data_IF_210314004958
#
_entry.id   IF_210314004958
#
_cell.length_a   1.000
_cell.length_b   1.000
_cell.length_c   1.000
_cell.angle_alpha   90.00
_cell.angle_beta   90.00
_cell.angle_gamma   90.00
#
_symmetry.space_group_name_H-M   'P 1'
#
loop_
_entity.id
_entity.type
_entity.pdbx_description
1 polymer ?
#
# COMPACT_ATOMS: atom_id res chain seq x y z
N UNK A 1 -24.05 -7.20 -4.87
CA UNK A 1 -22.78 -6.87 -4.66
C UNK A 1 -23.28 -5.34 -3.63
N UNK A 2 -22.51 -5.66 -1.97
CA UNK A 2 -22.59 -4.89 -1.04
C UNK A 2 -21.18 -3.74 -1.66
N UNK A 3 -21.02 -3.02 -1.90
CA UNK A 3 -20.18 -1.30 -2.26
C UNK A 3 -19.79 -1.64 -0.97
N UNK A 4 -18.54 -1.85 -0.54
CA UNK A 4 -17.93 -1.52 0.59
C UNK A 4 -17.03 -0.31 0.39
N UNK A 5 -18.22 0.59 1.01
CA UNK A 5 -17.09 1.94 0.78
C UNK A 5 -16.66 1.66 1.93
N UNK A 6 -14.72 2.13 1.55
CA UNK A 6 -14.24 2.17 2.07
C UNK A 6 -13.56 3.67 2.91
N UNK A 7 -13.92 3.21 4.75
CA UNK A 7 -14.17 4.65 4.85
C UNK A 7 -13.17 5.33 5.68
N UNK A 8 -12.12 5.26 5.29
CA UNK A 8 -11.11 5.95 5.52
C UNK A 8 -10.03 6.69 4.67
N UNK A 9 -10.59 7.42 3.68
CA UNK A 9 -10.30 8.17 2.34
C UNK A 9 -10.88 9.32 2.55
N UNK A 10 -11.75 9.31 3.24
CA UNK A 10 -13.23 9.96 2.85
C UNK A 10 -13.38 11.20 2.63
N UNK A 11 -13.34 12.08 1.86
CA UNK A 11 -13.82 13.43 1.49
C UNK A 11 -12.43 14.72 2.41
N UNK A 12 -11.46 14.36 1.96
CA UNK A 12 -9.87 14.93 2.27
C UNK A 12 -10.15 16.24 1.48
N UNK A 13 -10.78 17.38 2.03
CA UNK A 13 -10.87 18.47 1.47
C UNK A 13 -8.90 18.95 1.18
N UNK A 14 -8.58 19.09 2.01
CA UNK A 14 -7.22 19.30 2.27
C UNK A 14 -6.01 18.24 1.59
N UNK A 15 -6.13 17.25 1.07
CA UNK A 15 -5.59 15.97 0.13
C UNK A 15 -5.06 17.16 -0.92
N UNK A 16 -3.02 17.50 -0.72
CA UNK A 16 -2.43 17.84 -1.59
C UNK A 16 -1.94 16.63 -2.54
N UNK A 17 -2.31 16.97 -3.86
CA UNK A 17 -2.12 16.40 -5.06
C UNK A 17 -0.46 16.71 -5.42
N UNK A 18 0.18 15.45 -5.33
CA UNK A 18 1.77 15.60 -5.46
C UNK A 18 2.26 15.03 -7.30
N UNK A 19 3.57 15.23 -7.36
CA UNK A 19 3.59 14.44 -8.56
C UNK A 19 3.69 13.01 -8.87
N UNK A 20 3.72 12.55 -7.15
CA UNK A 20 3.61 10.84 -7.34
C UNK A 20 1.91 10.61 -7.49
N UNK A 21 1.51 11.53 -6.51
CA UNK A 21 0.05 11.01 -7.20
C UNK A 21 -0.83 10.81 -8.27
N UNK A 22 -0.34 12.18 -9.05
CA UNK A 22 -1.01 12.36 -10.67
C UNK A 22 0.24 11.06 -11.28
N UNK A 23 1.27 10.56 -11.14
CA UNK A 23 1.53 9.44 -11.79
C UNK A 23 0.63 7.93 -11.69
N UNK A 24 0.78 8.05 -9.78
CA UNK A 24 -0.29 6.83 -9.48
C UNK A 24 -1.90 6.67 -10.64
N UNK A 25 -2.66 7.95 -10.52
CA UNK A 25 -3.99 8.27 -11.14
C UNK A 25 -3.72 7.81 -12.40
N UNK A 26 -2.48 8.43 -13.60
CA UNK A 26 -2.37 7.73 -14.82
C UNK A 26 -2.34 6.40 -14.82
N UNK A 27 -1.41 5.60 -13.92
CA UNK A 27 -1.70 4.28 -14.18
C UNK A 27 -2.73 3.61 -13.99
N UNK A 28 -3.77 4.09 -12.38
CA UNK A 28 -4.78 3.31 -12.70
C UNK A 28 -6.07 3.53 -13.49
N UNK A 29 -5.86 5.51 -14.28
CA UNK A 29 -6.88 5.21 -15.45
C UNK A 29 -6.91 4.51 -16.39
N UNK A 30 -5.47 3.34 -16.50
CA UNK A 30 -5.50 2.67 -17.72
C UNK A 30 -6.02 1.11 -17.49
N UNK A 31 -6.56 1.28 -16.02
CA UNK A 31 -6.82 -0.14 -15.73
C UNK A 31 -8.31 0.02 -16.17
N UNK A 32 -8.93 1.11 -16.13
CA UNK A 32 -10.02 0.93 -16.88
C UNK A 32 -10.79 0.70 -18.57
N UNK A 33 -9.69 0.86 -19.59
CA UNK A 33 -9.60 0.46 -20.74
C UNK A 33 -8.86 -1.14 -20.45
N UNK A 34 -7.77 -1.01 -19.88
CA UNK A 34 -7.26 -2.44 -20.13
C UNK A 34 -7.43 -3.29 -19.30
N UNK A 35 -6.75 -4.48 -19.75
CA UNK A 35 -7.39 -6.18 -18.31
C UNK A 35 -5.88 -6.37 -18.35
N UNK A 36 -5.55 -7.00 -17.43
CA UNK A 36 -4.30 -7.91 -16.59
C UNK A 36 -3.15 -7.36 -16.04
N UNK A 37 -3.85 -5.83 -15.71
CA UNK A 37 -2.33 -4.76 -14.97
C UNK A 37 -2.21 -5.09 -13.74
N UNK A 38 -1.07 -4.95 -13.40
CA UNK A 38 -0.69 -4.83 -12.12
C UNK A 38 0.33 -3.60 -11.24
N UNK A 39 -0.98 -2.51 -10.71
CA UNK A 39 -0.16 -1.72 -10.22
C UNK A 39 0.33 -1.81 -8.88
N UNK A 40 1.80 -1.30 -8.67
CA UNK A 40 2.57 -2.14 -7.65
C UNK A 40 3.14 -0.73 -6.71
N UNK A 41 2.33 -0.16 -6.01
CA UNK A 41 2.71 0.85 -5.41
C UNK A 41 3.46 0.93 -3.93
N UNK A 42 4.64 1.64 -4.22
CA UNK A 42 5.99 1.57 -3.33
C UNK A 42 6.03 2.73 -2.51
N UNK A 43 6.49 2.61 -1.48
CA UNK A 43 7.17 3.66 -0.63
C UNK A 43 7.43 3.07 0.77
N UNK A 44 7.91 4.33 1.69
CA UNK A 44 7.94 3.63 2.95
C UNK A 44 6.91 3.93 3.50
N UNK A 45 7.20 3.15 4.81
CA UNK A 45 6.04 3.08 6.00
C UNK A 45 5.85 4.56 6.36
N UNK A 46 4.27 5.28 6.54
CA UNK A 46 4.01 6.75 6.68
C UNK A 46 4.21 7.38 5.61
N UNK A 47 4.56 6.95 4.18
CA UNK A 47 4.07 8.08 3.35
C UNK A 47 2.94 8.06 2.59
N UNK A 48 1.94 7.39 3.05
CA UNK A 48 0.71 7.79 2.93
C UNK A 48 0.23 6.95 1.65
N UNK A 49 0.72 5.98 1.18
CA UNK A 49 0.43 5.19 0.09
C UNK A 49 -0.92 4.37 -0.27
N UNK A 50 -1.87 4.19 1.24
CA UNK A 50 -3.36 4.13 1.36
C UNK A 50 -4.08 4.73 0.68
N UNK A 51 -3.57 6.39 1.62
CA UNK A 51 -3.98 7.29 1.01
C UNK A 51 -4.53 7.79 -0.39
N UNK A 52 -3.08 7.87 -1.05
CA UNK A 52 -3.01 8.08 -2.58
C UNK A 52 -4.04 7.29 -3.02
N UNK A 53 -3.93 5.72 -2.77
CA UNK A 53 -4.82 4.75 -3.53
C UNK A 53 -5.84 5.15 -3.56
N UNK A 54 -6.22 5.37 -2.21
CA UNK A 54 -8.12 5.88 -2.19
C UNK A 54 -8.73 6.80 -2.47
N UNK A 55 -7.71 7.66 -2.65
CA UNK A 55 -8.13 8.94 -3.25
C UNK A 55 -8.17 8.82 -4.56
N UNK A 56 -7.39 8.78 -5.27
CA UNK A 56 -6.89 8.26 -6.99
C UNK A 56 -7.97 7.07 -7.56
N UNK A 57 -8.25 6.33 -6.30
CA UNK A 57 -9.61 5.29 -6.95
C UNK A 57 -10.84 6.57 -6.63
N UNK A 58 -11.15 7.10 -5.76
CA UNK A 58 -12.46 7.49 -5.79
C UNK A 58 -12.29 8.70 -7.15
N UNK A 59 -11.19 9.57 -7.02
CA UNK A 59 -11.36 10.18 -8.02
C UNK A 59 -11.59 9.96 -8.92
N UNK A 60 -11.14 8.95 -9.59
CA UNK A 60 -11.36 8.19 -10.57
C UNK A 60 -12.76 7.03 -11.08
N UNK A 61 -13.48 7.25 -10.19
CA UNK A 61 -14.95 6.54 -10.03
C UNK A 61 -14.62 4.22 -10.39
N UNK A 62 -13.20 4.32 -10.30
CA UNK A 62 -12.69 2.81 -10.54
C UNK A 62 -13.67 1.87 -9.40
N UNK A 63 -14.40 0.53 -10.09
CA UNK A 63 -14.92 -0.33 -9.30
C UNK A 63 -13.96 -1.26 -8.59
N UNK A 64 -13.23 -1.25 -6.90
CA UNK A 64 -12.66 -1.89 -6.56
C UNK A 64 -13.14 -2.81 -5.64
N UNK A 65 -12.63 -4.30 -5.49
CA UNK A 65 -12.77 -5.12 -4.92
C UNK A 65 -11.39 -4.79 -3.69
N UNK A 66 -12.21 -4.69 -2.31
CA UNK A 66 -11.18 -4.59 -1.67
C UNK A 66 -11.94 -5.86 -0.01
N UNK A 67 -10.82 -6.50 0.12
CA UNK A 67 -11.35 -7.99 1.00
C UNK A 67 -11.69 -7.06 2.47
N UNK A 68 -12.40 -7.22 3.36
CA UNK A 68 -12.35 -7.14 4.75
C UNK A 68 -11.68 -8.50 5.26
N UNK A 69 -10.55 -8.45 5.83
CA UNK A 69 -10.34 -9.82 6.82
C UNK A 69 -10.52 -9.12 8.14
N UNK A 70 -10.99 -10.52 8.50
CA UNK A 70 -10.96 -10.70 10.35
C UNK A 70 -9.86 -11.52 10.85
N UNK A 71 -8.78 -10.86 10.96
CA UNK A 71 -7.12 -12.01 11.49
C UNK A 71 -7.19 -11.71 12.83
N UNK A 72 -7.07 -12.77 13.30
CA UNK A 72 -6.32 -13.11 14.82
C UNK A 72 -5.11 -12.67 14.98
N UNK A 73 -5.01 -11.58 15.83
CA UNK A 73 -3.40 -10.93 15.93
C UNK A 73 -2.30 -12.37 15.99
N UNK A 74 -2.98 -13.43 16.63
CA UNK A 74 -1.67 -13.97 16.69
C UNK A 74 -1.61 -15.03 15.17
N UNK A 75 -2.44 -14.86 14.56
CA UNK A 75 -2.46 -15.63 13.02
C UNK A 75 -0.90 -15.91 12.70
N UNK A 76 -0.63 -17.17 11.91
CA UNK A 76 0.87 -17.21 11.52
C UNK A 76 0.44 -16.43 9.53
N UNK A 77 1.81 -16.64 9.32
CA UNK A 77 1.52 -15.49 7.54
C UNK A 77 0.84 -16.84 6.64
N UNK A 78 0.92 -18.06 6.95
CA UNK A 78 0.15 -18.96 6.19
C UNK A 78 -1.24 -18.68 6.34
N UNK A 79 -1.95 -18.52 7.84
CA UNK A 79 -3.49 -18.74 7.95
C UNK A 79 -4.02 -17.33 7.25
N UNK A 80 -3.07 -16.19 7.50
CA UNK A 80 -3.34 -14.83 6.71
C UNK A 80 -3.82 -15.35 5.37
N UNK A 81 -2.60 -16.07 4.33
CA UNK A 81 -3.11 -15.91 3.31
C UNK A 81 -4.73 -17.00 3.30
N UNK A 82 -4.72 -17.91 3.91
CA UNK A 82 -5.84 -18.62 4.13
C UNK A 82 -6.90 -18.54 4.17
N UNK A 83 -7.09 -17.09 4.86
CA UNK A 83 -8.10 -16.42 5.83
C UNK A 83 -8.56 -15.45 4.11
N UNK A 84 -7.46 -14.51 3.70
CA UNK A 84 -7.73 -13.99 2.32
C UNK A 84 -8.36 -14.85 1.04
N UNK A 85 -7.86 -16.03 0.75
CA UNK A 85 -8.24 -16.38 -0.08
C UNK A 85 -10.07 -17.40 0.36
N UNK A 86 -10.16 -17.29 1.74
CA UNK A 86 -11.76 -17.81 1.60
C UNK A 86 -12.54 -16.87 2.01
N UNK A 87 -12.41 -15.51 2.08
CA UNK A 87 -12.78 -14.71 2.36
C UNK A 87 -13.16 -13.99 0.76
N UNK A 88 -12.49 -14.09 -0.14
CA UNK A 88 -12.66 -14.01 -1.24
C UNK A 88 -13.53 -14.87 -1.89
N UNK A 89 -13.39 -15.88 -1.70
CA UNK A 89 -14.52 -16.84 -2.43
C UNK A 89 -15.61 -16.83 -1.85
N UNK A 90 -15.61 -16.79 -0.77
CA UNK A 90 -17.21 -16.54 -0.24
C UNK A 90 -18.09 -15.38 -0.51
N UNK A 91 -17.06 -14.24 -1.02
CA UNK A 91 -18.11 -12.82 -0.68
C UNK A 91 -17.88 -12.66 -2.43
N UNK A 92 -17.83 -13.50 -3.14
CA UNK A 92 -17.66 -13.57 -4.45
C UNK A 92 -18.90 -15.13 -4.67
N UNK A 93 -19.05 -16.04 -4.07
CA UNK A 93 -20.25 -16.83 -4.24
C UNK A 93 -19.88 -17.89 -4.62
N UNK A 94 -18.13 -17.94 -5.02
CA UNK A 94 -17.43 -19.20 -5.80
C UNK A 94 -16.40 -20.07 -5.17
N UNK A 95 -16.06 -21.14 -5.62
CA UNK A 95 -14.86 -22.19 -4.95
C UNK A 95 -13.86 -22.56 -4.84
N UNK A 96 -13.24 -22.01 -5.79
CA UNK A 96 -11.71 -21.79 -6.33
C UNK A 96 -11.58 -20.68 -6.76
N UNK A 97 -10.14 -20.21 -6.57
CA UNK A 97 -9.34 -19.67 -6.99
C UNK A 97 -9.29 -18.87 -8.75
N UNK A 98 -9.25 -19.92 -9.47
CA UNK A 98 -9.71 -19.42 -10.80
C UNK A 98 -10.99 -19.35 -10.96
N UNK A 99 -11.99 -19.26 -10.42
CA UNK A 99 -13.61 -18.92 -10.20
C UNK A 99 -13.66 -17.63 -9.99
N UNK A 100 -12.36 -16.90 -8.90
CA UNK A 100 -12.53 -15.65 -8.16
C UNK A 100 -11.63 -14.58 -9.48
N UNK A 101 -10.97 -15.28 -10.26
CA UNK A 101 -9.58 -14.32 -11.14
C UNK A 101 -10.99 -14.10 -12.20
N UNK A 102 -11.50 -15.68 -12.48
CA UNK A 102 -13.10 -15.12 -13.73
C UNK A 102 -13.88 -14.22 -13.63
N UNK A 103 -14.62 -14.26 -12.13
CA UNK A 103 -15.57 -13.31 -11.93
C UNK A 103 -14.71 -11.86 -11.87
N UNK A 104 -13.56 -11.71 -11.28
CA UNK A 104 -13.08 -10.04 -11.36
C UNK A 104 -12.88 -9.87 -12.80
N UNK A 105 -12.64 -10.62 -13.60
CA UNK A 105 -12.22 -9.90 -15.27
C UNK A 105 -13.45 -9.78 -15.88
N UNK A 106 -14.96 -10.79 -15.27
CA UNK A 106 -15.88 -10.27 -15.93
C UNK A 106 -17.00 -9.49 -15.56
N UNK A 107 -16.61 -8.74 -14.36
CA UNK A 107 -17.09 -7.96 -14.00
C UNK A 107 -16.24 -6.16 -14.00
N UNK A 108 -14.80 -6.38 -14.47
CA UNK A 108 -13.73 -5.66 -14.58
C UNK A 108 -13.68 -4.84 -13.12
N UNK A 109 -13.46 -6.22 -12.43
CA UNK A 109 -12.92 -5.27 -10.74
C UNK A 109 -11.53 -5.39 -10.75
N UNK A 110 -10.81 -3.94 -10.16
CA UNK A 110 -9.99 -4.44 -9.82
C UNK A 110 -9.67 -4.90 -8.48
N UNK A 111 -9.06 -5.69 -7.91
CA UNK A 111 -8.29 -6.88 -6.89
C UNK A 111 -7.58 -5.49 -6.21
N UNK A 112 -8.25 -5.31 -5.12
CA UNK A 112 -6.95 -4.65 -4.09
C UNK A 112 -7.07 -5.11 -2.64
N UNK A 113 -5.54 -5.35 -1.92
CA UNK A 113 -5.34 -5.90 -1.04
C UNK A 113 -4.66 -5.04 0.28
N UNK A 114 -5.31 -4.18 0.08
CA UNK A 114 -4.58 -3.01 0.80
C UNK A 114 -4.73 -3.22 2.54
N UNK A 115 -6.39 -3.27 2.76
CA UNK A 115 -6.53 -3.97 4.33
C UNK A 115 -6.19 -5.25 4.62
N UNK A 116 -5.88 -5.73 3.64
CA UNK A 116 -4.83 -6.98 4.18
C UNK A 116 -3.41 -6.80 5.00
N UNK A 117 -2.79 -5.63 4.35
CA UNK A 117 -1.21 -5.45 4.60
C UNK A 117 -1.28 -4.61 5.94
N UNK A 118 -2.04 -3.78 5.86
CA UNK A 118 -2.06 -2.19 7.29
C UNK A 118 -3.32 -2.57 7.82
N UNK A 119 -4.04 -3.63 8.02
CA UNK A 119 -5.35 -3.77 9.22
C UNK A 119 -4.59 -3.96 10.40
N UNK A 120 -4.67 -3.20 11.33
CA UNK A 120 -4.19 -2.75 12.96
C UNK A 120 -4.89 -4.18 13.70
N UNK A 121 -5.33 -5.19 12.95
CA UNK A 121 -5.40 -6.52 13.35
C UNK A 121 -4.20 -7.31 13.10
N UNK A 122 -3.64 -7.26 12.36
CA UNK A 122 -2.45 -7.75 11.97
C UNK A 122 -1.05 -7.30 13.23
N UNK A 123 -0.41 -8.36 13.57
CA UNK A 123 0.82 -7.83 14.33
C UNK A 123 1.67 -8.18 13.41
N UNK A 124 1.82 -6.60 12.72
CA UNK A 124 3.24 -6.68 11.36
C UNK A 124 4.38 -7.30 11.77
N UNK A 125 4.95 -7.80 13.15
CA UNK A 125 5.88 -8.18 13.94
C UNK A 125 6.08 -9.88 13.62
N UNK A 126 4.44 -9.93 13.55
CA UNK A 126 4.46 -12.12 13.51
C UNK A 126 4.11 -12.34 12.32
N UNK A 127 3.29 -11.60 11.14
CA UNK A 127 2.79 -11.76 9.84
C UNK A 127 3.90 -11.52 9.02
N UNK A 128 4.32 -10.03 9.68
CA UNK A 128 6.00 -9.70 9.06
C UNK A 128 5.70 -9.15 7.36
N UNK A 129 4.49 -8.75 7.35
CA UNK A 129 4.23 -8.57 5.62
C UNK A 129 5.18 -6.90 5.15
N UNK A 130 6.17 -7.06 5.28
CA UNK A 130 7.27 -6.13 4.32
C UNK A 130 8.43 -5.72 5.88
N UNK A 131 8.62 -6.66 6.63
CA UNK A 131 9.66 -6.13 8.58
C UNK A 131 10.55 -7.19 8.31
N UNK A 132 12.00 -7.01 7.39
CA UNK A 132 12.66 -7.71 8.23
C UNK A 132 13.08 -6.80 9.78
N UNK A 133 13.11 -7.85 10.37
CA UNK A 133 13.15 -7.05 11.89
C UNK A 133 14.28 -8.35 12.57
N UNK A 134 15.08 -7.38 13.48
CA UNK A 134 16.17 -8.17 14.20
C UNK A 134 15.53 -9.63 14.93
N UNK A 135 13.94 -9.28 15.24
CA UNK A 135 13.38 -10.40 16.50
C UNK A 135 12.86 -11.63 15.39
N UNK A 136 12.25 -11.01 14.29
CA UNK A 136 11.43 -12.13 13.28
C UNK A 136 11.88 -12.97 12.65
N UNK A 137 13.18 -12.39 12.10
CA UNK A 137 14.25 -12.71 10.80
C UNK A 137 13.72 -13.05 9.68
N UNK A 138 13.70 -13.70 8.66
CA UNK A 138 13.42 -13.84 7.17
C UNK A 138 11.96 -14.47 7.37
N UNK A 139 11.39 -14.83 8.48
CA UNK A 139 9.56 -15.02 8.55
C UNK A 139 8.40 -14.80 7.59
N UNK A 140 9.18 -13.60 6.96
CA UNK A 140 8.10 -12.70 5.91
C UNK A 140 8.37 -13.25 4.53
N UNK A 141 9.25 -13.94 4.32
CA UNK A 141 9.84 -14.34 3.18
C UNK A 141 8.37 -15.61 2.61
N UNK A 142 8.27 -16.50 3.21
CA UNK A 142 7.33 -17.53 2.89
C UNK A 142 6.16 -16.68 2.43
N UNK A 143 5.79 -15.65 3.07
CA UNK A 143 4.40 -15.00 2.39
C UNK A 143 4.96 -14.43 0.93
N UNK A 144 5.69 -13.96 0.88
CA UNK A 144 6.13 -13.09 -0.40
C UNK A 144 6.30 -14.25 -1.20
N UNK A 145 7.04 -15.29 -1.31
CA UNK A 145 7.09 -16.55 -2.21
C UNK A 145 6.16 -17.29 -2.69
N UNK A 146 5.57 -17.09 -1.50
CA UNK A 146 3.47 -18.06 -1.04
C UNK A 146 2.71 -16.92 -2.89
N UNK A 147 2.56 -15.74 -2.52
CA UNK A 147 2.03 -14.70 -3.39
C UNK A 147 2.80 -14.63 -4.78
N UNK A 148 4.25 -14.56 -4.84
CA UNK A 148 4.73 -14.81 -6.01
C UNK A 148 4.49 -16.28 -6.57
N UNK A 149 4.82 -17.09 -6.11
CA UNK A 149 4.26 -18.17 -6.68
C UNK A 149 2.60 -18.59 -6.86
N UNK A 150 1.66 -17.87 -6.37
CA UNK A 150 0.55 -17.86 -6.83
C UNK A 150 0.42 -17.04 -8.14
N UNK A 151 1.19 -15.93 -8.17
CA UNK A 151 0.93 -14.79 -9.36
C UNK A 151 1.59 -15.57 -10.41
N UNK A 152 2.63 -17.04 -10.62
CA UNK A 152 3.62 -17.50 -11.63
C UNK A 152 2.35 -18.29 -12.13
N UNK A 153 1.58 -19.14 -11.08
CA UNK A 153 0.76 -20.49 -11.05
C UNK A 153 -0.48 -20.13 -11.78
N UNK A 154 -0.96 -19.03 -11.33
CA UNK A 154 -2.48 -18.52 -12.13
C UNK A 154 -2.12 -17.45 -12.70
N UNK A 155 -0.85 -17.12 -13.60
CA UNK A 155 -0.82 -16.28 -14.70
C UNK A 155 -1.81 -15.93 -15.52
N UNK A 156 -1.92 -17.30 -16.16
CA UNK A 156 -3.21 -17.63 -17.52
C UNK A 156 -4.24 -17.06 -16.95
N UNK A 157 -4.92 -17.23 -15.44
CA UNK A 157 -5.80 -16.27 -14.68
C UNK A 157 -5.89 -15.07 -14.69
N UNK A 158 -4.97 -14.91 -14.13
CA UNK A 158 -4.56 -12.82 -14.19
C UNK A 158 -4.61 -12.44 -14.86
N UNK A 159 -4.24 -13.00 -16.29
CA UNK A 159 -3.53 -11.74 -17.72
C UNK A 159 -4.84 -11.42 -17.81
N UNK A 160 -5.96 -11.27 -17.27
CA UNK A 160 -7.45 -10.51 -17.76
C UNK A 160 -7.77 -9.81 -15.86
N UNK A 161 -6.94 -9.97 -15.18
CA UNK A 161 -7.49 -8.91 -14.40
C UNK A 161 -6.96 -8.38 -13.43
N UNK A 162 -7.44 -6.83 -13.57
CA UNK A 162 -6.55 -5.70 -12.58
C UNK A 162 -6.60 -5.87 -11.31
N UNK A 163 -5.37 -5.77 -10.78
CA UNK A 163 -4.72 -5.84 -9.63
C UNK A 163 -3.74 -4.48 -9.02
N UNK A 164 -4.23 -4.04 -7.79
CA UNK A 164 -3.59 -2.94 -7.12
C UNK A 164 -3.41 -3.48 -5.90
N UNK A 165 -2.02 -3.26 -5.54
CA UNK A 165 -1.18 -3.75 -3.71
C UNK A 165 -0.02 -2.61 -3.99
N UNK A 166 0.26 -2.57 -2.66
CA UNK A 166 1.03 -1.94 -1.80
C UNK A 166 2.15 -2.64 -1.01
N UNK A 167 3.63 -1.77 -1.20
CA UNK A 167 4.60 -3.05 -0.73
C UNK A 167 5.15 -2.07 -0.15
N UNK A 168 5.82 -2.03 1.40
CA UNK A 168 7.34 -1.59 1.70
C UNK A 168 7.82 -2.58 2.38
N UNK A 169 9.62 -2.67 1.33
CA UNK A 169 10.74 -3.37 2.00
C UNK A 169 11.52 -3.24 3.12
N UNK A 170 10.50 -2.90 4.42
CA UNK A 170 11.53 -2.50 5.74
C UNK A 170 12.29 -3.49 6.04
N UNK A 171 13.70 -2.99 6.23
CA UNK A 171 14.84 -3.22 7.43
C UNK A 171 15.00 -2.46 8.48
N UNK A 172 14.97 -3.11 9.58
CA UNK A 172 15.21 -2.45 10.80
C UNK A 172 16.58 -2.89 11.51
N UNK A 173 17.55 -1.94 11.16
CA UNK A 173 18.75 -1.90 11.67
C UNK A 173 19.05 -0.80 12.88
N UNK A 174 19.65 -1.09 13.89
CA UNK A 174 20.09 -0.52 14.71
C UNK A 174 18.73 0.91 15.52
N UNK A 175 17.74 0.31 15.29
CA UNK A 175 16.53 0.80 15.92
C UNK A 175 15.89 1.88 14.83
N UNK A 176 16.70 1.85 13.50
CA UNK A 176 16.29 2.74 12.46
C UNK A 176 15.69 1.88 11.43
N UNK A 177 14.35 2.21 11.03
CA UNK A 177 13.62 1.56 9.77
C UNK A 177 13.92 2.06 8.47
N UNK A 178 14.55 1.25 7.22
CA UNK A 178 14.82 1.75 6.01
C UNK A 178 14.03 0.70 5.55
N UNK A 179 13.57 1.07 3.89
CA UNK A 179 12.64 0.60 3.21
C UNK A 179 13.62 0.55 1.69
N UNK A 180 14.21 -0.99 1.43
CA UNK A 180 14.77 -1.47 0.83
C UNK A 180 14.86 -0.71 -1.05
N UNK A 181 13.51 -0.56 -1.25
CA UNK A 181 12.90 0.30 -2.32
C UNK A 181 12.86 1.33 -2.56
N UNK A 182 13.37 2.15 -1.66
CA UNK A 182 13.25 3.75 -1.73
C UNK A 182 14.83 3.76 -1.14
N UNK A 183 14.74 3.73 -0.07
CA UNK A 183 16.12 4.50 1.09
C UNK A 183 17.40 4.41 0.66
N UNK A 184 17.82 3.59 -0.16
CA UNK A 184 18.82 2.17 -0.71
C UNK A 184 19.52 2.92 -2.34
N UNK A 185 19.31 4.07 -2.61
CA UNK A 185 19.91 4.82 -3.55
C UNK A 185 19.94 4.30 -5.29
N UNK A 186 21.38 3.24 -5.23
CA UNK A 186 21.81 2.87 -6.38
C UNK A 186 20.69 1.16 -6.34
N UNK A 187 20.43 0.56 -5.38
CA UNK A 187 19.92 -0.71 -4.99
C UNK A 187 18.46 -0.14 -5.12
N UNK A 188 18.08 1.08 -4.78
CA UNK A 188 16.50 0.73 -4.79
C UNK A 188 16.15 0.84 -6.41
N UNK A 189 17.05 1.73 -6.83
CA UNK A 189 16.45 2.22 -8.22
C UNK A 189 16.73 0.66 -8.79
N UNK A 190 17.52 0.21 -8.98
CA UNK A 190 17.80 -2.01 -9.63
C UNK A 190 16.57 -2.06 -9.31
N UNK A 191 16.37 -2.18 -7.80
CA UNK A 191 14.99 -3.52 -7.34
C UNK A 191 13.98 -2.91 -8.46
N UNK A 192 13.48 -1.72 -8.31
CA UNK A 192 12.18 -0.91 -8.83
C UNK A 192 12.25 -1.23 -10.07
N UNK A 193 13.37 -1.04 -11.12
CA UNK A 193 13.58 -1.31 -12.36
C UNK A 193 13.22 -2.80 -12.78
N UNK A 194 13.74 -3.70 -11.83
CA UNK A 194 13.34 -5.17 -11.90
C UNK A 194 12.41 -5.29 -11.75
N UNK A 195 11.32 -4.65 -10.50
CA UNK A 195 9.83 -5.39 -10.51
C UNK A 195 9.07 -4.15 -11.65
N UNK A 196 9.48 -2.70 -12.43
CA UNK A 196 8.72 -2.26 -13.49
C UNK A 196 8.79 -3.48 -14.97
N UNK A 197 9.80 -4.68 -14.87
CA UNK A 197 9.72 -5.47 -15.91
C UNK A 197 8.43 -6.16 -15.65
N UNK A 198 8.16 -6.35 -14.75
CA UNK A 198 6.56 -7.39 -14.54
C UNK A 198 5.70 -6.39 -14.14
N UNK A 199 5.84 -5.51 -13.56
CA UNK A 199 4.14 -4.55 -12.65
C UNK A 199 4.43 -2.65 -13.22
N UNK A 200 3.21 -2.61 -13.52
CA UNK A 200 2.70 -0.74 -13.34
C UNK A 200 3.54 -0.47 -11.77
N UNK A 201 4.98 -0.15 -11.89
CA UNK A 201 5.34 0.43 -10.38
C UNK A 201 5.14 1.92 -10.34
N UNK A 202 4.50 2.04 -9.51
CA UNK A 202 4.66 3.84 -8.68
C UNK A 202 5.46 4.06 -7.42
N UNK A 203 5.96 4.97 -7.22
CA UNK A 203 6.64 4.89 -5.98
C UNK A 203 6.37 6.24 -5.53
N UNK A 204 5.66 6.18 -4.22
CA UNK A 204 5.01 6.93 -3.27
C UNK A 204 6.20 8.24 -2.56
N UNK A 205 6.48 9.14 -3.34
CA UNK A 205 7.22 10.22 -2.56
C UNK A 205 7.19 11.31 -2.64
N UNK A 206 7.63 12.20 -1.72
CA UNK A 206 7.52 13.59 -1.68
C UNK A 206 8.58 14.55 -1.61
N UNK A 207 8.65 16.15 -2.63
CA UNK A 207 9.72 16.91 -2.48
C UNK A 207 9.54 17.50 -0.80
N UNK A 208 10.78 18.55 -0.27
CA UNK A 208 10.58 18.88 0.95
C UNK A 208 9.12 19.95 0.89
N UNK A 209 9.52 20.94 -0.21
CA UNK A 209 7.88 22.14 -0.94
C UNK A 209 6.51 20.99 -0.43
N UNK A 210 6.48 20.25 -1.45
CA UNK A 210 5.29 19.21 -1.08
C UNK A 210 5.30 18.53 0.09
N UNK A 211 6.17 18.41 0.45
CA UNK A 211 6.07 18.32 2.34
C UNK A 211 5.55 19.16 3.13
N UNK A 212 6.27 20.45 2.86
CA UNK A 212 5.79 21.66 3.53
C UNK A 212 4.33 22.34 3.44
N UNK A 213 3.83 21.52 2.07
CA UNK A 213 2.54 22.40 1.84
C UNK A 213 1.22 21.35 2.59
N UNK A 214 1.90 19.84 2.45
CA UNK A 214 1.09 18.90 3.04
C UNK A 214 1.18 19.18 4.65
N UNK A 215 2.57 19.63 5.40
CA UNK A 215 2.27 19.94 6.58
C UNK A 215 0.82 21.38 6.78
N UNK A 216 1.47 22.09 5.90
CA UNK A 216 0.82 23.26 5.95
C UNK A 216 -1.20 23.77 5.66
N UNK A 217 -1.23 22.19 5.19
CA UNK A 217 -2.93 22.02 4.81
C UNK A 217 -3.46 21.56 6.48
N UNK A 218 -2.99 21.23 7.33
CA UNK A 218 -3.62 20.82 8.56
C UNK A 218 -2.75 21.65 10.01
N UNK A 219 -1.70 22.07 9.89
CA UNK A 219 -0.84 23.06 10.78
C UNK A 219 -0.51 24.32 9.54
N UNK A 220 -1.76 25.34 9.63
CA UNK A 220 -1.23 26.60 8.64
C UNK A 220 -0.30 27.48 9.82
N UNK A 221 -0.61 27.34 11.18
CA UNK A 221 0.14 28.22 11.72
C UNK A 221 1.72 27.98 11.88
N UNK A 222 2.04 26.94 11.41
CA UNK A 222 3.86 26.22 11.76
C UNK A 222 4.46 27.37 10.02
N UNK A 223 5.77 27.69 10.58
CA UNK A 223 6.67 28.49 9.66
C UNK A 223 7.57 27.39 8.94
N UNK A 224 7.89 27.32 7.79
CA UNK A 224 8.44 26.72 6.72
C UNK A 224 9.84 26.03 7.57
N UNK A 225 10.45 26.69 8.36
CA UNK A 225 11.75 26.53 9.14
C UNK A 225 11.44 25.57 9.95
N UNK A 226 10.21 25.44 10.82
CA UNK A 226 9.84 24.93 11.84
C UNK A 226 9.67 23.33 11.05
N UNK A 227 8.95 23.16 10.23
CA UNK A 227 8.40 22.48 9.26
C UNK A 227 9.64 21.41 8.83
N UNK A 228 10.70 22.10 8.33
CA UNK A 228 11.73 21.70 8.13
C UNK A 228 12.53 20.62 9.06
N UNK A 229 12.65 21.53 10.33
CA UNK A 229 12.92 20.77 11.42
C UNK A 229 12.65 19.68 11.46
N UNK A 230 11.02 19.26 11.22
CA UNK A 230 10.46 18.06 11.69
C UNK A 230 10.56 16.70 10.43
N UNK A 231 11.22 17.70 8.56
CA UNK A 231 11.34 16.91 8.07
C UNK A 231 12.75 16.19 8.20
N UNK A 232 13.92 17.29 8.41
CA UNK A 232 14.81 16.73 9.04
C UNK A 232 15.18 15.14 9.93
N UNK A 233 14.02 14.96 11.06
CA UNK A 233 14.25 14.35 11.78
C UNK A 233 13.57 13.03 11.23
N UNK A 234 12.32 13.10 10.66
CA UNK A 234 11.31 11.90 10.27
C UNK A 234 11.35 11.37 8.71
N UNK A 235 12.11 12.53 7.80
CA UNK A 235 12.17 12.15 6.81
C UNK A 235 10.67 13.01 6.16
N UNK A 236 10.70 12.52 4.52
CA UNK A 236 9.58 12.94 3.63
C UNK A 236 8.26 11.95 3.99
N UNK A 237 7.80 11.60 5.28
CA UNK A 237 6.97 10.93 5.85
C UNK A 237 5.65 11.29 6.54
N UNK A 238 4.24 11.69 6.05
CA UNK A 238 3.43 12.52 6.64
C UNK A 238 2.85 11.79 7.84
N UNK A 239 3.24 10.82 7.84
CA UNK A 239 2.40 10.27 9.04
C UNK A 239 3.31 10.23 10.56
N UNK A 240 4.80 10.08 10.14
CA UNK A 240 5.51 10.32 11.27
C UNK A 240 5.42 11.66 11.85
N UNK A 241 5.60 12.89 11.18
CA UNK A 241 5.47 14.41 10.88
C UNK A 241 4.12 14.57 11.80
N UNK A 242 3.39 14.27 11.26
CA UNK A 242 1.80 14.12 11.96
C UNK A 242 2.24 13.69 13.45
N UNK A 243 2.21 12.50 13.65
CA UNK A 243 2.06 11.64 15.42
C UNK A 243 3.16 12.70 15.79
N UNK A 244 4.18 13.33 15.44
CA UNK A 244 5.03 14.35 16.46
C UNK A 244 4.56 15.50 16.85
N UNK A 245 4.28 16.04 15.88
CA UNK A 245 3.42 17.79 16.00
C UNK A 245 2.05 17.39 16.75
N UNK A 246 1.21 16.25 16.72
CA UNK A 246 0.16 15.97 17.60
C UNK A 246 0.94 15.34 19.01
N UNK A 247 1.87 14.97 19.20
CA UNK A 247 2.64 14.78 20.08
C UNK A 247 2.79 16.01 21.10
N UNK A 248 3.78 16.99 20.28
CA UNK A 248 4.47 18.24 20.60
C UNK A 248 3.56 19.21 21.31
N UNK A 249 1.81 19.25 20.26
CA UNK A 249 0.78 20.11 20.29
C UNK A 249 -0.39 19.46 21.46
N UNK A 250 -0.29 18.13 21.73
CA UNK A 250 -1.26 17.57 22.55
C UNK A 250 -0.76 18.25 24.31
N UNK A 251 0.60 18.36 24.60
CA UNK A 251 1.24 18.88 25.74
C UNK A 251 0.99 20.44 26.40
N UNK A 252 0.49 20.68 25.72
CA UNK A 252 0.11 22.24 26.03
C UNK A 252 -1.34 22.39 26.33
#
# INVERSE_FOLDING_TARGET
MANHKVLSAEDNKDFIKTDSFYELCKKLEDLKTSKGRFVHVLGTPGTGKSANIYQAISMLDITVYDAFLFINIDSKPYEVYKIFWNTLKKDMGVKSKKEVYKKASEYNLVLFADPFLDSEYIDSHKVGLGLWTENNGPGTFPFYFRIFYEYLRHYPDLKDVNVVTQTSWVLKFQGVRYDILTDFHLLSKILVFFLNVFFDVVVISYTKEEMIKIVKSYYDFLSDEEIETYIKKYGNRPRFIFEALERDFKED
#
